data_IF_781264186919
#
_entry.id   IF_781264186919
#
_cell.length_a   1.000
_cell.length_b   1.000
_cell.length_c   1.000
_cell.angle_alpha   90.00
_cell.angle_beta   90.00
_cell.angle_gamma   90.00
#
_symmetry.space_group_name_H-M   'P 1'
#
loop_
_entity.id
_entity.type
_entity.pdbx_description
1 polymer ?
#
# COMPACT_ATOMS: atom_id res chain seq x y z
N UNK A 1 39.35 0.49 14.16
CA UNK A 1 39.40 -1.06 13.57
C UNK A 1 38.05 -1.89 14.89
N UNK A 2 38.66 -1.84 15.87
CA UNK A 2 38.56 -2.88 16.91
C UNK A 2 37.16 -2.13 17.34
N UNK A 3 36.23 -1.13 17.75
CA UNK A 3 34.82 -0.55 17.57
C UNK A 3 33.94 -0.74 16.71
N UNK A 4 34.60 -0.94 15.56
CA UNK A 4 33.14 -1.37 14.79
C UNK A 4 33.29 -3.12 14.47
N UNK A 5 34.24 -4.05 14.98
CA UNK A 5 34.14 -4.69 15.24
C UNK A 5 33.09 -5.55 16.68
N UNK A 6 33.29 -4.94 17.33
CA UNK A 6 32.64 -4.86 18.66
C UNK A 6 31.05 -4.70 18.80
N UNK A 7 30.98 -3.43 17.75
CA UNK A 7 29.67 -2.96 17.00
C UNK A 7 28.61 -4.61 16.12
N UNK A 8 29.11 -4.33 15.79
CA UNK A 8 28.97 -5.93 14.21
C UNK A 8 28.86 -6.75 15.15
N UNK A 9 29.40 -7.64 16.58
CA UNK A 9 29.35 -8.43 17.15
C UNK A 9 28.32 -8.42 18.27
N UNK A 10 27.92 -7.29 18.67
CA UNK A 10 26.74 -6.92 19.71
C UNK A 10 25.30 -6.76 18.52
N UNK A 11 25.27 -6.67 17.57
CA UNK A 11 24.41 -6.50 16.27
C UNK A 11 24.04 -7.62 16.32
N UNK A 12 24.99 -9.06 15.96
CA UNK A 12 24.90 -10.01 15.62
C UNK A 12 24.43 -10.75 16.83
N UNK A 13 24.46 -10.71 17.84
CA UNK A 13 24.55 -11.57 19.31
C UNK A 13 23.04 -11.14 19.24
N UNK A 14 22.65 -9.72 18.68
CA UNK A 14 21.23 -9.86 19.26
C UNK A 14 20.37 -10.05 18.52
N UNK A 15 20.51 -11.28 18.23
CA UNK A 15 19.62 -12.24 17.49
C UNK A 15 18.35 -12.49 18.58
N UNK A 16 17.22 -11.98 18.27
CA UNK A 16 16.33 -11.83 19.11
C UNK A 16 15.97 -12.88 19.80
N UNK A 17 16.33 -12.05 21.67
CA UNK A 17 15.82 -13.00 22.75
C UNK A 17 14.32 -13.38 22.24
N UNK A 18 14.24 -15.30 21.82
CA UNK A 18 13.16 -15.57 21.88
C UNK A 18 11.98 -15.16 22.93
N UNK A 19 10.69 -14.34 22.40
CA UNK A 19 10.50 -14.45 23.54
C UNK A 19 9.93 -15.58 24.20
N UNK A 20 9.39 -15.99 25.07
CA UNK A 20 9.09 -17.22 25.51
C UNK A 20 7.77 -17.64 25.51
N UNK A 21 7.59 -18.74 24.82
CA UNK A 21 5.99 -19.16 24.19
C UNK A 21 4.97 -18.65 25.00
N UNK A 22 4.85 -18.37 25.88
CA UNK A 22 3.66 -17.49 27.25
C UNK A 22 3.51 -15.71 27.09
N UNK A 23 4.90 -15.03 26.58
CA UNK A 23 4.69 -13.57 26.16
C UNK A 23 4.04 -13.53 24.89
N UNK A 24 4.33 -14.50 23.63
CA UNK A 24 3.46 -14.40 22.65
C UNK A 24 2.58 -14.73 23.08
N UNK A 25 1.63 -15.51 23.18
CA UNK A 25 0.05 -15.25 24.06
C UNK A 25 -0.40 -14.47 24.76
N UNK A 26 0.32 -14.03 25.58
CA UNK A 26 -0.30 -12.54 25.92
C UNK A 26 -0.07 -11.24 25.43
N UNK A 27 0.63 -11.11 24.73
CA UNK A 27 0.37 -10.31 23.14
C UNK A 27 -0.63 -10.34 21.95
N UNK A 28 -0.74 -11.76 21.47
CA UNK A 28 -1.88 -12.01 20.58
C UNK A 28 -3.61 -11.98 21.52
N UNK A 29 -3.59 -12.27 22.78
CA UNK A 29 -5.04 -12.37 23.89
C UNK A 29 -5.07 -10.65 23.97
N UNK A 30 -3.90 -9.83 24.43
CA UNK A 30 -4.22 -8.49 24.23
C UNK A 30 -4.43 -7.68 22.42
N UNK A 31 -3.79 -7.67 21.43
CA UNK A 31 -4.50 -7.50 20.24
C UNK A 31 -5.99 -8.01 20.01
N UNK A 32 -6.55 -9.94 20.34
CA UNK A 32 -7.72 -10.04 19.80
C UNK A 32 -8.32 -9.38 20.44
N UNK A 33 -8.28 -8.80 22.35
CA UNK A 33 -9.18 -7.96 22.87
C UNK A 33 -9.32 -6.81 22.52
N UNK A 34 -7.87 -6.06 21.91
CA UNK A 34 -8.32 -4.59 21.59
C UNK A 34 -9.08 -4.90 20.27
N UNK A 35 -8.97 -5.39 18.95
CA UNK A 35 -9.89 -5.69 17.95
C UNK A 35 -11.34 -6.13 18.03
N UNK A 36 -11.60 -6.88 19.54
CA UNK A 36 -13.05 -7.44 19.39
C UNK A 36 -13.84 -6.42 20.14
N UNK A 37 -12.98 -5.38 20.81
CA UNK A 37 -13.38 -4.03 21.30
C UNK A 37 -13.64 -3.25 20.19
N UNK A 38 -12.84 -2.88 19.08
CA UNK A 38 -12.71 -1.82 18.38
C UNK A 38 -13.97 -1.96 17.31
N UNK A 39 -13.96 -3.46 17.19
CA UNK A 39 -15.16 -3.99 16.09
C UNK A 39 -16.46 -4.19 16.21
N UNK A 40 -17.04 -4.59 17.61
CA UNK A 40 -17.57 -4.93 18.01
C UNK A 40 -18.35 -4.39 19.56
N UNK A 41 -18.21 -3.05 19.57
CA UNK A 41 -18.40 -2.27 20.47
C UNK A 41 -19.53 -1.69 20.28
N UNK A 42 -21.10 -1.74 21.25
CA UNK A 42 -22.37 -0.99 20.76
C UNK A 42 -22.11 -0.17 19.91
N UNK A 43 -22.92 -0.22 18.94
CA UNK A 43 -23.13 0.95 18.38
C UNK A 43 -22.79 0.80 16.37
N UNK A 44 -21.83 0.61 15.98
CA UNK A 44 -20.59 -0.17 15.18
C UNK A 44 -21.76 -0.64 14.05
N UNK A 45 -22.20 -0.36 12.87
CA UNK A 45 -23.16 -1.66 11.75
C UNK A 45 -22.52 -2.21 11.18
N UNK A 46 -22.49 -3.45 10.96
CA UNK A 46 -21.79 -3.91 10.05
C UNK A 46 -20.91 -3.52 8.44
N UNK A 47 -21.43 -2.36 8.03
CA UNK A 47 -21.14 -2.09 6.93
C UNK A 47 -19.52 -0.84 7.68
N UNK A 48 -19.76 0.16 8.99
CA UNK A 48 -18.90 0.17 9.08
C UNK A 48 -17.81 -0.54 9.34
N UNK A 49 -18.20 -1.71 10.45
CA UNK A 49 -16.90 -2.59 10.50
C UNK A 49 -16.26 -3.34 9.41
N UNK A 50 -17.03 -3.39 8.23
CA UNK A 50 -16.20 -3.88 6.77
C UNK A 50 -15.28 -3.20 6.79
N UNK A 51 -15.66 -1.63 6.46
CA UNK A 51 -15.06 -0.36 6.17
C UNK A 51 -13.72 -0.33 6.83
N UNK A 52 -13.63 -0.70 8.44
CA UNK A 52 -12.94 -0.46 9.47
C UNK A 52 -11.65 -1.54 9.02
N UNK A 53 -12.45 -2.54 8.48
CA UNK A 53 -11.59 -3.84 8.43
C UNK A 53 -10.54 -3.52 7.11
N UNK A 54 -11.20 -3.06 6.28
CA UNK A 54 -10.64 -2.89 4.78
C UNK A 54 -9.77 -1.47 5.02
N UNK A 55 -10.14 -0.45 5.65
CA UNK A 55 -8.84 0.38 6.23
C UNK A 55 -7.73 -0.20 6.93
N UNK A 56 -8.04 -1.08 8.20
CA UNK A 56 -6.96 -2.06 8.50
C UNK A 56 -5.90 -2.44 7.84
N UNK A 57 -6.11 -3.56 7.36
CA UNK A 57 -5.77 -4.53 6.16
C UNK A 57 -4.73 -3.32 5.17
N UNK A 58 -5.36 -2.57 4.82
CA UNK A 58 -4.91 -1.70 3.89
C UNK A 58 -3.41 -0.90 4.67
N UNK A 59 -3.92 -0.86 5.79
CA UNK A 59 -2.56 -0.38 6.31
C UNK A 59 -1.58 -1.46 6.89
N UNK A 60 -2.07 -2.47 7.53
CA UNK A 60 -1.28 -3.53 7.41
C UNK A 60 -0.29 -3.90 5.81
N UNK A 61 -1.24 -3.87 4.82
CA UNK A 61 -0.37 -4.26 3.52
C UNK A 61 0.24 -3.61 2.79
N UNK A 62 0.36 -1.63 3.02
CA UNK A 62 0.77 -0.63 2.54
C UNK A 62 2.08 -1.68 2.08
N UNK A 63 2.68 -0.66 1.22
CA UNK A 63 3.51 -0.49 0.44
C UNK A 63 5.12 0.27 1.38
N UNK A 64 4.17 1.40 1.57
CA UNK A 64 4.70 2.36 2.28
C UNK A 64 3.45 3.14 3.19
N UNK A 65 3.57 3.50 3.80
CA UNK A 65 2.72 4.49 5.06
C UNK A 65 2.26 5.59 4.44
N UNK A 66 0.81 5.84 4.44
CA UNK A 66 -0.26 6.33 3.61
C UNK A 66 -0.73 7.70 4.36
N UNK A 67 -0.69 8.69 3.87
CA UNK A 67 -1.92 9.95 4.54
C UNK A 67 -3.30 9.51 4.78
N UNK A 68 -4.17 10.03 5.45
CA UNK A 68 -5.79 9.64 5.38
C UNK A 68 -5.93 9.91 4.21
N UNK A 69 -5.89 11.42 3.30
CA UNK A 69 -6.19 11.28 2.22
C UNK A 69 -5.94 10.43 1.09
N UNK A 70 -5.07 9.93 1.22
CA UNK A 70 -4.40 9.12 0.33
C UNK A 70 -4.99 7.61 0.61
N UNK A 71 -5.38 6.72 1.78
CA UNK A 71 -5.64 5.47 2.25
C UNK A 71 -7.36 6.13 2.01
N UNK A 72 -7.89 6.75 2.29
CA UNK A 72 -9.39 7.42 1.60
C UNK A 72 -9.55 7.02 0.37
N UNK A 73 -8.58 7.08 -0.69
CA UNK A 73 -8.85 7.10 -1.76
C UNK A 73 -8.53 5.65 -2.53
N UNK A 74 -7.54 4.82 -1.86
CA UNK A 74 -7.03 3.16 -2.68
C UNK A 74 -8.52 2.48 -1.45
N UNK A 75 -8.61 3.10 -0.43
CA UNK A 75 -10.32 2.19 -0.22
C UNK A 75 -11.32 2.55 -0.80
N UNK A 76 -11.64 3.36 -1.22
CA UNK A 76 -12.56 3.87 -2.00
C UNK A 76 -13.92 4.62 -0.79
N UNK A 77 -13.36 5.66 -0.09
CA UNK A 77 -13.87 6.79 0.69
C UNK A 77 -14.04 7.85 0.84
N UNK A 78 -14.83 8.61 1.12
CA UNK A 78 -15.25 9.98 0.57
C UNK A 78 -14.22 10.86 1.04
N UNK A 79 -13.35 10.94 1.93
CA UNK A 79 -13.00 11.70 2.51
C UNK A 79 -11.92 11.48 3.72
N UNK A 80 -10.64 11.61 3.98
CA UNK A 80 -9.74 11.78 5.38
C UNK A 80 -10.33 11.87 6.57
N UNK A 81 -11.11 12.68 6.67
CA UNK A 81 -12.06 12.84 7.82
C UNK A 81 -13.46 11.24 8.05
N UNK A 82 -13.44 10.81 7.50
CA UNK A 82 -14.30 9.68 7.26
C UNK A 82 -13.22 8.76 7.78
N UNK A 83 -12.31 8.64 7.01
CA UNK A 83 -11.05 7.26 7.36
C UNK A 83 -10.67 7.63 8.99
N UNK A 84 -10.38 8.77 9.27
CA UNK A 84 -9.92 8.64 10.77
C UNK A 84 -11.26 8.49 11.75
N UNK A 85 -12.54 9.05 11.62
CA UNK A 85 -13.64 8.19 12.35
C UNK A 85 -13.43 6.74 12.10
N UNK A 86 -13.05 6.14 11.31
CA UNK A 86 -13.10 4.59 11.32
C UNK A 86 -12.23 3.89 12.45
N UNK A 87 -10.87 4.94 12.18
CA UNK A 87 -9.48 4.59 13.12
C UNK A 87 -9.91 4.90 14.42
N UNK A 88 -10.67 5.66 14.68
CA UNK A 88 -11.15 6.38 16.47
C UNK A 88 -10.81 5.18 17.29
N UNK A 89 -11.56 3.90 16.55
CA UNK A 89 -11.74 2.46 17.76
C UNK A 89 -10.41 1.39 17.74
N UNK A 90 -9.29 2.08 16.94
CA UNK A 90 -8.02 1.35 16.57
C UNK A 90 -7.01 1.76 16.97
N UNK A 91 -7.20 3.33 17.86
CA UNK A 91 -6.09 4.10 18.34
C UNK A 91 -5.00 3.50 19.11
N UNK A 92 -5.18 2.39 19.51
CA UNK A 92 -4.35 1.53 20.49
C UNK A 92 -3.22 0.83 19.88
N UNK A 93 -3.59 0.25 18.17
CA UNK A 93 -2.77 -0.23 17.28
C UNK A 93 -2.41 0.46 16.08
N UNK A 94 -3.36 1.45 15.97
CA UNK A 94 -2.65 2.16 14.97
C UNK A 94 -2.28 3.93 14.59
N UNK A 95 -1.31 4.38 14.92
CA UNK A 95 -0.89 5.74 14.92
C UNK A 95 -1.24 6.52 14.15
N UNK A 96 -1.47 7.55 13.80
CA UNK A 96 -1.57 8.88 12.95
C UNK A 96 -0.75 10.04 13.54
N UNK A 97 0.37 9.94 13.74
CA UNK A 97 1.12 11.56 13.82
C UNK A 97 0.36 12.56 13.66
N UNK A 98 0.68 14.11 14.18
CA UNK A 98 0.00 15.07 13.94
C UNK A 98 1.61 15.92 13.15
N UNK A 99 1.93 15.68 12.93
CA UNK A 99 3.67 15.87 12.12
C UNK A 99 3.49 15.58 10.53
N UNK A 100 3.67 13.98 10.65
CA UNK A 100 3.17 13.53 9.28
C UNK A 100 2.12 13.09 8.30
N UNK A 101 1.39 13.18 9.68
CA UNK A 101 0.00 12.84 8.89
C UNK A 101 0.02 10.93 8.74
N UNK A 102 0.83 10.32 8.48
CA UNK A 102 1.05 8.86 8.28
C UNK A 102 0.50 8.26 9.06
N UNK A 103 -0.65 6.96 8.55
CA UNK A 103 -1.00 5.63 9.36
C UNK A 103 -0.65 4.87 8.99
N UNK A 104 0.19 4.53 10.93
CA UNK A 104 1.49 3.65 10.52
C UNK A 104 0.58 2.55 12.32
N UNK A 105 1.34 1.35 12.09
CA UNK A 105 1.27 0.54 13.17
C UNK A 105 2.03 1.70 14.82
N UNK A 106 1.17 0.60 15.43
CA UNK A 106 1.89 1.07 16.87
C UNK A 106 3.37 0.60 17.16
N UNK A 107 2.88 -0.77 16.85
CA UNK A 107 4.44 -1.58 17.17
C UNK A 107 4.30 -2.80 16.18
N UNK A 108 5.74 -3.48 15.62
CA UNK A 108 5.87 -3.98 14.53
C UNK A 108 5.34 -5.34 14.82
N UNK A 109 5.17 -5.92 16.15
CA UNK A 109 4.28 -7.35 16.23
C UNK A 109 2.78 -7.14 15.71
N UNK A 110 2.39 -5.55 15.48
CA UNK A 110 1.03 -6.31 15.18
C UNK A 110 0.63 -6.35 13.52
N UNK A 111 1.10 -6.10 12.82
CA UNK A 111 1.47 -6.85 11.13
C UNK A 111 1.47 -8.14 11.53
N UNK A 112 2.67 -8.62 12.01
CA UNK A 112 3.05 -10.01 12.15
C UNK A 112 1.92 -11.12 12.94
N UNK A 113 1.05 -10.08 13.79
CA UNK A 113 0.04 -10.74 14.31
C UNK A 113 -1.14 -10.95 13.10
N UNK A 114 -1.81 -9.75 12.76
CA UNK A 114 -2.63 -9.99 11.18
C UNK A 114 -2.71 -10.65 10.57
N UNK A 115 -1.04 -10.76 10.10
CA UNK A 115 -1.13 -11.37 8.99
C UNK A 115 -0.86 -13.31 9.66
N UNK A 116 -0.66 -13.64 10.63
CA UNK A 116 -0.54 -14.84 10.75
C UNK A 116 -1.91 -15.99 10.85
N UNK A 117 -2.45 -16.58 10.49
CA UNK A 117 -4.03 -16.64 10.34
C UNK A 117 -4.41 -17.54 11.71
N UNK A 118 -3.61 -18.22 12.45
CA UNK A 118 -3.41 -18.92 13.70
C UNK A 118 -3.53 -18.02 15.04
N UNK A 119 -2.94 -16.95 14.94
CA UNK A 119 -2.75 -15.84 15.94
C UNK A 119 -4.03 -14.75 15.79
N UNK A 120 -4.65 -14.42 15.11
CA UNK A 120 -5.39 -13.03 14.63
C UNK A 120 -6.92 -13.86 13.98
N UNK A 121 -6.99 -14.91 13.80
CA UNK A 121 -8.52 -15.86 13.03
C UNK A 121 -9.01 -15.72 12.60
N UNK A 122 -9.88 -14.76 13.28
CA UNK A 122 -11.39 -14.20 12.71
C UNK A 122 -10.98 -12.69 12.05
N UNK A 123 -9.87 -12.15 12.56
CA UNK A 123 -9.46 -10.75 12.20
C UNK A 123 -8.28 -10.67 11.28
N UNK A 124 -8.04 -12.24 10.85
CA UNK A 124 -6.87 -12.34 9.46
C UNK A 124 -6.77 -11.71 8.63
N UNK A 125 -6.26 -10.87 8.31
CA UNK A 125 -6.25 -10.39 7.02
C UNK A 125 -5.51 -11.22 5.83
N UNK A 126 -6.07 -11.16 4.96
CA UNK A 126 -5.55 -12.25 3.71
C UNK A 126 -4.67 -11.12 2.51
N UNK A 127 -3.31 -11.66 3.11
CA UNK A 127 -2.50 -10.45 2.48
C UNK A 127 -2.41 -10.51 1.06
N UNK A 128 -2.61 -11.61 0.09
CA UNK A 128 -2.66 -11.90 -1.47
C UNK A 128 -3.98 -11.16 -1.79
N UNK A 129 -5.27 -11.31 -0.87
CA UNK A 129 -6.32 -10.54 -1.39
C UNK A 129 -6.73 -9.24 -1.31
N UNK A 130 -5.52 -8.59 -0.40
CA UNK A 130 -5.78 -7.44 0.03
C UNK A 130 -4.47 -6.56 -1.23
N UNK A 131 -3.43 -6.86 -1.64
CA UNK A 131 -2.60 -6.77 -2.62
C UNK A 131 -3.29 -6.97 -3.72
N UNK A 132 -4.11 -8.00 -4.31
CA UNK A 132 -5.00 -7.65 -5.42
C UNK A 132 -5.57 -5.98 -5.46
N UNK A 133 -6.56 -6.27 -4.34
CA UNK A 133 -7.55 -4.80 -4.51
C UNK A 133 -6.97 -3.89 -4.22
N UNK A 134 -5.67 -3.72 -3.50
CA UNK A 134 -4.85 -2.38 -3.79
C UNK A 134 -4.02 -2.32 -4.82
N UNK A 135 -4.02 -3.02 -5.74
CA UNK A 135 -3.34 -2.89 -7.27
C UNK A 135 -4.71 -2.32 -8.32
N UNK A 136 -5.53 -3.10 -7.93
CA UNK A 136 -7.03 -2.64 -8.42
C UNK A 136 -7.33 -1.44 -8.23
N UNK A 137 -7.30 -0.77 -6.99
CA UNK A 137 -7.27 0.43 -6.86
C UNK A 137 -5.96 1.70 -7.32
N UNK A 138 -5.06 1.02 -7.18
CA UNK A 138 -3.59 1.70 -7.92
C UNK A 138 -3.93 1.79 -9.36
N UNK A 139 -4.55 0.66 -10.54
CA UNK A 139 -4.47 0.99 -11.55
C UNK A 139 -5.61 1.83 -11.91
N UNK A 140 -6.70 1.67 -11.49
CA UNK A 140 -8.08 2.46 -10.92
C UNK A 140 -7.80 4.44 -11.03
N UNK A 141 -6.72 4.35 -10.39
CA UNK A 141 -6.31 5.88 -9.62
C UNK A 141 -5.66 6.23 -11.37
N UNK A 142 -4.82 5.60 -11.80
CA UNK A 142 -4.07 5.78 -12.61
C UNK A 142 -4.63 6.47 -14.09
N UNK A 143 -5.36 5.31 -13.62
CA UNK A 143 -6.58 5.12 -15.27
C UNK A 143 -7.65 6.64 -15.13
N UNK A 144 -8.05 6.87 -14.00
CA UNK A 144 -9.03 8.02 -13.52
C UNK A 144 -8.17 9.61 -13.53
N UNK A 145 -6.87 9.64 -14.28
CA UNK A 145 -6.26 10.66 -14.54
C UNK A 145 -6.97 11.41 -15.28
N UNK A 146 -7.10 12.80 -15.18
CA UNK A 146 -7.74 13.85 -16.29
C UNK A 146 -7.27 13.62 -17.43
N UNK A 147 -5.95 13.42 -18.00
CA UNK A 147 -5.02 13.89 -18.67
C UNK A 147 -4.92 12.21 -19.29
N UNK A 148 -4.61 11.89 -20.52
CA UNK A 148 -3.96 10.62 -21.04
C UNK A 148 -2.11 10.67 -21.64
N UNK A 149 -1.93 12.14 -21.70
CA UNK A 149 -0.90 12.93 -21.59
C UNK A 149 -0.48 14.36 -21.14
N UNK A 150 0.75 14.77 -21.00
CA UNK A 150 1.38 16.10 -20.89
C UNK A 150 0.17 16.58 -19.21
N UNK A 151 0.03 15.70 -18.32
CA UNK A 151 -1.01 15.64 -16.78
C UNK A 151 -0.25 17.07 -16.12
N UNK A 152 0.78 17.72 -16.32
CA UNK A 152 1.20 19.23 -15.82
C UNK A 152 0.89 20.62 -16.86
N UNK A 153 0.35 19.96 -17.61
CA UNK A 153 0.36 21.16 -18.95
C UNK A 153 1.73 21.95 -19.81
N UNK A 154 2.74 21.11 -19.64
CA UNK A 154 3.66 21.62 -19.89
C UNK A 154 3.30 22.39 -21.18
N UNK A 155 4.33 23.61 -21.60
CA UNK A 155 4.39 24.39 -22.11
C UNK A 155 4.57 24.03 -23.60
N UNK A 156 5.90 23.09 -23.22
CA UNK A 156 6.98 22.29 -25.00
C UNK A 156 7.16 20.70 -23.78
N UNK A 157 7.41 20.59 -25.12
CA UNK A 157 8.11 18.82 -24.64
C UNK A 157 9.61 19.13 -25.36
N UNK A 158 10.29 19.77 -25.92
CA UNK A 158 11.30 20.86 -26.14
C UNK A 158 12.30 21.07 -25.77
N UNK A 159 11.40 21.75 -24.03
CA UNK A 159 12.26 22.22 -22.76
C UNK A 159 12.69 21.08 -21.95
N UNK A 160 13.97 21.47 -21.31
CA UNK A 160 14.63 20.23 -20.25
C UNK A 160 13.25 20.50 -19.04
N UNK A 161 13.13 20.02 -18.05
CA UNK A 161 12.54 19.99 -17.03
C UNK A 161 13.15 20.88 -16.21
N UNK A 162 14.70 21.16 -16.06
CA UNK A 162 14.88 22.50 -15.72
C UNK A 162 14.93 23.71 -16.10
N UNK A 163 14.12 23.49 -17.31
CA UNK A 163 13.86 25.37 -18.38
C UNK A 163 12.44 25.41 -17.84
N UNK A 164 11.33 24.77 -17.70
CA UNK A 164 10.49 25.10 -16.99
C UNK A 164 9.78 25.84 -15.89
N UNK A 165 9.60 27.16 -16.03
CA UNK A 165 8.96 27.86 -14.90
C UNK A 165 8.07 27.42 -14.26
N UNK A 166 8.08 26.89 -13.03
CA UNK A 166 7.31 26.69 -12.00
C UNK A 166 6.78 25.23 -11.83
N UNK A 167 7.65 24.58 -12.56
CA UNK A 167 7.21 22.70 -12.72
C UNK A 167 7.11 21.72 -11.61
N UNK A 168 7.56 22.41 -9.91
CA UNK A 168 7.59 21.61 -9.46
C UNK A 168 5.90 22.65 -8.33
N UNK A 169 5.46 23.34 -8.80
CA UNK A 169 4.44 23.70 -8.02
C UNK A 169 3.14 23.09 -9.23
N UNK A 170 2.99 23.07 -10.70
CA UNK A 170 2.63 22.09 -11.70
C UNK A 170 2.85 20.82 -11.08
N UNK A 171 3.85 19.95 -10.83
CA UNK A 171 3.67 19.03 -10.43
C UNK A 171 3.03 18.29 -9.12
N UNK A 172 3.03 19.54 -7.94
CA UNK A 172 2.10 19.82 -6.61
C UNK A 172 0.34 19.37 -6.79
N UNK A 173 0.03 20.49 -8.22
CA UNK A 173 -1.30 20.68 -8.49
C UNK A 173 -1.52 19.28 -9.31
N UNK A 174 -0.96 19.02 -10.06
CA UNK A 174 -1.71 17.18 -11.00
C UNK A 174 -1.38 16.56 -10.69
N UNK A 175 -0.34 16.21 -9.75
CA UNK A 175 0.16 14.83 -9.98
C UNK A 175 -0.16 14.75 -8.30
N UNK A 176 -1.68 14.16 -7.44
CA UNK A 176 -1.40 14.52 -6.40
C UNK A 176 -1.30 13.17 -5.40
N UNK A 177 -1.18 12.99 -4.06
CA UNK A 177 -0.06 12.22 -3.72
C UNK A 177 -1.03 10.58 -3.94
N UNK A 178 -2.26 9.96 -4.15
CA UNK A 178 -2.89 9.38 -4.13
C UNK A 178 -2.18 8.66 -5.56
N UNK A 179 -2.12 9.47 -6.98
CA UNK A 179 -1.60 9.38 -7.86
C UNK A 179 -0.09 8.91 -7.99
N UNK A 180 0.57 9.36 -6.48
CA UNK A 180 1.75 9.10 -6.55
C UNK A 180 1.99 7.88 -6.53
N UNK A 181 1.26 7.53 -4.81
CA UNK A 181 1.69 6.10 -4.41
C UNK A 181 1.13 5.49 -6.13
N UNK A 182 0.01 5.44 -6.41
CA UNK A 182 -0.73 4.91 -7.49
C UNK A 182 0.49 4.49 -8.51
N UNK A 183 1.38 5.01 -9.16
CA UNK A 183 1.98 4.99 -10.03
C UNK A 183 3.93 4.04 -9.48
N UNK A 184 3.79 4.40 -7.81
CA UNK A 184 5.29 4.22 -7.56
C UNK A 184 5.08 2.57 -7.06
N UNK A 185 3.54 1.89 -6.96
CA UNK A 185 3.60 0.78 -5.89
C UNK A 185 2.35 -0.36 -6.50
N UNK A 186 1.63 0.36 -7.58
CA UNK A 186 0.62 -0.86 -8.14
C UNK A 186 1.56 -2.57 -8.72
N UNK A 187 2.47 -2.23 -9.10
CA UNK A 187 3.07 -3.77 -9.58
C UNK A 187 3.41 -4.06 -8.14
N UNK A 188 4.30 -3.52 -7.17
CA UNK A 188 4.37 -3.56 -5.91
C UNK A 188 3.50 -4.71 -5.39
N UNK A 189 2.10 -4.25 -5.53
CA UNK A 189 0.78 -4.68 -4.70
C UNK A 189 0.72 -5.67 -5.83
N UNK A 190 0.79 -5.83 -7.63
CA UNK A 190 0.55 -6.79 -8.19
C UNK A 190 1.57 -7.88 -7.95
N UNK A 191 3.04 -7.59 -7.16
CA UNK A 191 3.87 -9.19 -6.95
C UNK A 191 3.17 -9.87 -6.11
N UNK A 192 2.80 -9.27 -5.16
CA UNK A 192 2.36 -10.03 -3.85
C UNK A 192 0.75 -10.43 -4.23
N UNK A 193 0.02 -9.82 -5.21
CA UNK A 193 -1.39 -10.17 -5.17
C UNK A 193 -1.31 -12.01 -5.50
N UNK A 194 -2.91 -12.38 -5.48
CA UNK A 194 -3.26 -13.66 -6.13
C UNK A 194 -3.35 -13.31 -7.68
N UNK A 195 -3.55 -13.98 -8.63
CA UNK A 195 -4.10 -13.76 -9.53
C UNK A 195 -5.66 -14.08 -9.72
N UNK A 196 -5.86 -12.42 -10.44
CA UNK A 196 -7.40 -12.79 -10.55
C UNK A 196 -7.61 -12.09 -12.01
N UNK A 197 -8.60 -12.60 -13.22
CA UNK A 197 -8.20 -12.59 -14.81
C UNK A 197 -9.29 -10.73 -14.52
N UNK A 198 -10.10 -10.24 -13.89
CA UNK A 198 -10.29 -8.66 -13.32
C UNK A 198 -8.89 -8.28 -13.37
N UNK A 199 -8.32 -8.12 -12.51
CA UNK A 199 -6.57 -7.71 -12.21
C UNK A 199 -5.69 -7.97 -13.51
N UNK A 200 -5.68 -8.88 -14.00
CA UNK A 200 -4.92 -9.18 -15.52
C UNK A 200 -5.53 -8.02 -16.95
N UNK A 201 -6.82 -8.28 -16.29
CA UNK A 201 -7.67 -7.28 -17.68
C UNK A 201 -7.09 -5.53 -17.35
N UNK A 202 -7.34 -4.67 -16.03
CA UNK A 202 -6.83 -3.77 -15.85
C UNK A 202 -5.23 -3.48 -16.30
N UNK A 203 -4.47 -4.68 -15.66
CA UNK A 203 -3.25 -4.21 -16.09
C UNK A 203 -3.00 -4.11 -17.96
N UNK A 204 -3.50 -5.15 -18.24
CA UNK A 204 -3.05 -4.93 -19.85
C UNK A 204 -3.93 -3.37 -20.36
N UNK A 205 -5.14 -3.23 -19.81
CA UNK A 205 -5.58 -1.51 -20.08
C UNK A 205 -4.50 -0.39 -20.01
N UNK A 206 -3.90 -0.72 -18.59
CA UNK A 206 -2.97 0.42 -18.43
C UNK A 206 -1.45 -0.06 -19.03
N UNK A 207 -1.25 -1.28 -19.82
CA UNK A 207 -0.17 -1.15 -21.03
C UNK A 207 -0.52 -0.43 -22.01
N UNK A 208 -1.86 -0.39 -22.73
CA UNK A 208 -2.25 0.08 -23.91
C UNK A 208 -2.58 1.42 -23.64
N UNK A 209 -3.22 1.87 -22.55
CA UNK A 209 -3.58 3.42 -22.87
C UNK A 209 -3.07 4.12 -21.84
N UNK A 210 -2.39 4.10 -20.66
CA UNK A 210 -1.99 4.61 -19.75
C UNK A 210 -0.19 4.44 -19.33
N UNK A 211 0.53 3.75 -20.40
CA UNK A 211 1.55 3.53 -20.20
C UNK A 211 2.54 5.01 -20.49
N UNK A 212 2.49 5.43 -21.36
CA UNK A 212 2.77 7.06 -21.23
C UNK A 212 2.88 7.83 -20.59
N UNK A 213 1.63 8.33 -20.02
CA UNK A 213 1.25 8.64 -18.55
C UNK A 213 2.02 8.40 -17.70
N UNK A 214 2.02 7.52 -17.43
CA UNK A 214 2.89 6.69 -16.24
C UNK A 214 4.14 7.12 -16.50
N UNK A 215 4.73 6.85 -17.25
CA UNK A 215 6.19 7.30 -17.34
C UNK A 215 6.73 8.95 -17.25
N UNK A 216 5.54 9.23 -17.90
CA UNK A 216 5.23 11.12 -17.56
C UNK A 216 5.56 11.11 -16.16
N UNK A 217 4.22 10.72 -15.77
CA UNK A 217 4.46 11.13 -14.22
C UNK A 217 5.52 10.37 -13.26
N UNK A 218 6.09 8.80 -13.43
CA UNK A 218 7.49 8.86 -12.76
C UNK A 218 8.72 9.50 -13.17
N UNK A 219 8.44 10.18 -14.27
CA UNK A 219 9.56 10.75 -14.75
C UNK A 219 9.54 12.40 -14.07
N UNK A 220 8.54 13.14 -13.56
CA UNK A 220 8.44 14.37 -13.10
C UNK A 220 8.69 14.03 -11.54
N UNK A 221 7.72 13.25 -11.03
CA UNK A 221 8.26 13.00 -9.21
C UNK A 221 9.84 12.07 -9.19
N UNK A 222 10.65 12.84 -10.29
CA UNK A 222 12.03 12.08 -10.32
C UNK A 222 12.11 10.76 -9.52
N UNK A 223 11.20 9.69 -10.05
CA UNK A 223 10.95 8.30 -9.72
C UNK A 223 11.70 7.34 -10.61
N UNK A 224 11.79 7.82 -11.73
CA UNK A 224 12.30 6.86 -13.30
C UNK A 224 13.18 5.60 -13.24
N UNK A 225 14.45 6.17 -12.28
CA UNK A 225 15.48 5.23 -12.16
C UNK A 225 15.06 3.82 -11.72
N UNK A 226 13.65 3.72 -11.03
CA UNK A 226 12.81 2.42 -10.98
C UNK A 226 11.51 2.46 -11.86
N UNK A 227 11.65 2.77 -12.68
CA UNK A 227 10.29 2.44 -13.65
C UNK A 227 10.88 1.35 -14.55
N UNK A 228 11.70 0.84 -15.00
CA UNK A 228 12.24 -0.65 -15.61
C UNK A 228 11.82 -1.75 -14.15
N UNK A 229 12.03 -1.19 -13.11
CA UNK A 229 11.90 -2.79 -12.23
C UNK A 229 10.21 -2.94 -12.11
N UNK A 230 10.09 -1.35 -11.95
CA UNK A 230 8.10 -1.57 -11.76
C UNK A 230 7.47 -2.37 -13.05
N UNK A 231 7.91 -1.88 -14.45
CA UNK A 231 6.99 -2.53 -15.62
C UNK A 231 7.85 -4.01 -14.89
N UNK A 232 8.82 -4.59 -15.17
CA UNK A 232 9.35 -6.22 -14.86
C UNK A 232 8.79 -6.65 -14.15
N UNK A 233 8.36 -6.13 -12.82
CA UNK A 233 8.11 -6.67 -11.97
C UNK A 233 6.27 -7.16 -12.40
N UNK A 234 5.68 -6.50 -13.41
CA UNK A 234 3.82 -6.77 -13.54
C UNK A 234 4.43 -7.71 -14.86
N UNK A 235 5.73 -7.54 -15.44
CA UNK A 235 5.59 -8.81 -16.96
C UNK A 235 5.63 -10.08 -16.14
N UNK A 236 6.72 -10.07 -15.02
CA UNK A 236 7.00 -11.34 -14.72
C UNK A 236 5.79 -12.06 -13.74
N UNK A 237 4.70 -11.07 -13.09
CA UNK A 237 3.86 -11.71 -12.84
C UNK A 237 2.20 -12.39 -13.87
N UNK A 238 2.54 -11.61 -15.00
CA UNK A 238 1.61 -11.73 -15.87
C UNK A 238 2.19 -13.04 -16.54
N UNK A 239 3.29 -13.23 -16.71
CA UNK A 239 3.89 -14.77 -17.02
C UNK A 239 3.58 -15.92 -16.17
N UNK A 240 3.99 -15.63 -14.62
CA UNK A 240 3.31 -16.84 -14.06
C UNK A 240 1.72 -17.28 -14.24
N UNK A 241 0.78 -16.26 -14.45
CA UNK A 241 -0.26 -16.13 -14.83
C UNK A 241 -1.05 -17.00 -15.73
N UNK A 242 0.27 -17.09 -17.05
CA UNK A 242 -0.35 -17.47 -17.98
C UNK A 242 0.30 -18.99 -17.85
N UNK A 243 1.14 -19.24 -17.44
CA UNK A 243 1.29 -20.83 -16.67
C UNK A 243 0.52 -21.74 -16.01
N UNK A 244 -0.18 -20.66 -14.83
CA UNK A 244 -1.13 -21.28 -13.50
C UNK A 244 -3.14 -21.36 -14.88
N UNK A 245 -3.41 -20.51 -15.61
CA UNK A 245 -4.29 -20.33 -16.30
C UNK A 245 -4.32 -22.16 -17.56
N UNK A 246 -2.77 -22.53 -17.95
CA UNK A 246 -2.92 -23.17 -18.56
C UNK A 246 -2.55 -24.85 -17.63
N UNK A 247 -2.09 -24.83 -16.74
CA UNK A 247 -2.34 -25.71 -15.91
C UNK A 247 -4.03 -25.84 -15.49
N UNK A 248 -4.57 -24.87 -14.84
CA UNK A 248 -6.18 -25.34 -14.55
C UNK A 248 -6.90 -25.71 -15.92
N UNK A 249 -6.65 -25.78 -17.21
CA UNK A 249 -7.39 -25.86 -18.51
C UNK A 249 -7.13 -27.74 -18.73
N UNK A 250 -6.20 -28.28 -17.89
CA UNK A 250 -6.39 -29.81 -17.76
C UNK A 250 -6.39 -30.41 -16.18
#
# INVERSE_FOLDING_TARGET
METLEIALSVIMSSTSIPMQHGDENAIDELYTTILHIAFHKSGVNEENQKKMKDILDTVICAVEPMTLSILARVVGLKSATQVDKLLMPLRSVVNVPKETGLVTTLHASFPDFMLSPNRSVEFHCQPQRRHATMAEACLGLIDGAPSSFNICALPSSYLLDSEVEDLDMRVSESIPGDLMYACRHWSAHLDHSEYRIELANLVGQFFSSRLFLWMEIINLIKHMRHGTSIIQTAEKWCSVSDNLSISSAF
#
